data_IF_733092088647
#
_entry.id   IF_733092088647
#
_cell.length_a   1.000
_cell.length_b   1.000
_cell.length_c   1.000
_cell.angle_alpha   90.00
_cell.angle_beta   90.00
_cell.angle_gamma   90.00
#
_symmetry.space_group_name_H-M   'P 1'
#
loop_
_entity.id
_entity.type
_entity.pdbx_description
1 polymer ?
#
# COMPACT_ATOMS: atom_id res chain seq x y z
N UNK A 1 28.11 30.81 24.66
CA UNK A 1 27.08 29.92 23.62
C UNK A 1 26.31 30.93 23.23
N UNK A 2 25.81 30.94 21.88
CA UNK A 2 25.03 31.90 21.11
C UNK A 2 24.33 30.79 21.15
N UNK A 3 22.71 31.40 21.66
CA UNK A 3 21.44 30.62 21.31
C UNK A 3 20.93 30.98 19.94
N UNK A 4 20.54 29.95 18.79
CA UNK A 4 20.08 30.53 17.95
C UNK A 4 18.24 29.93 17.81
N UNK A 5 17.51 30.68 17.62
CA UNK A 5 16.33 30.67 17.65
C UNK A 5 15.90 29.86 16.40
N UNK A 6 14.93 28.75 16.57
CA UNK A 6 14.63 28.04 15.52
C UNK A 6 13.33 29.06 14.02
N UNK A 7 14.31 29.08 13.14
CA UNK A 7 13.33 29.54 12.34
C UNK A 7 12.44 28.88 11.40
N UNK A 8 11.36 29.50 11.42
CA UNK A 8 10.18 28.41 11.12
C UNK A 8 10.16 28.52 9.80
N UNK A 9 10.99 29.50 8.97
CA UNK A 9 10.46 29.52 7.19
C UNK A 9 11.77 28.56 7.15
N UNK A 10 12.84 28.35 7.49
CA UNK A 10 13.71 27.76 6.75
C UNK A 10 14.34 26.28 7.13
N UNK A 11 14.09 26.20 8.83
CA UNK A 11 14.56 25.35 9.60
C UNK A 11 13.27 24.15 9.98
N UNK A 12 11.54 24.67 9.71
CA UNK A 12 10.66 23.91 9.60
C UNK A 12 10.19 23.74 7.75
N UNK A 13 10.28 22.72 7.38
CA UNK A 13 9.50 21.71 6.11
C UNK A 13 8.11 21.31 6.45
N UNK A 14 7.36 22.66 6.21
CA UNK A 14 6.34 22.26 6.47
C UNK A 14 5.52 21.33 5.66
N UNK A 15 5.09 20.18 5.67
CA UNK A 15 4.28 19.16 4.64
C UNK A 15 2.97 20.18 3.87
N UNK A 16 3.71 20.19 2.80
CA UNK A 16 2.72 20.74 1.66
C UNK A 16 1.35 19.63 0.94
N UNK A 17 0.25 19.94 2.05
CA UNK A 17 -1.48 19.38 1.90
C UNK A 17 -0.99 19.18 0.37
N UNK A 18 -0.53 17.99 0.01
CA UNK A 18 -0.86 17.20 -1.58
C UNK A 18 -2.29 17.02 -1.43
N UNK A 19 -3.43 17.71 -2.10
CA UNK A 19 -4.30 16.68 -1.98
C UNK A 19 -4.39 16.04 -3.09
N UNK A 20 -4.30 14.95 -2.89
CA UNK A 20 -4.49 13.76 -3.83
C UNK A 20 -6.06 13.91 -4.27
N UNK A 21 -5.94 14.29 -5.70
CA UNK A 21 -7.23 14.41 -6.76
C UNK A 21 -7.46 13.28 -7.10
N UNK A 22 -6.58 12.06 -7.10
CA UNK A 22 -6.76 10.99 -7.86
C UNK A 22 -7.31 10.07 -7.38
N UNK A 23 -7.87 9.02 -7.59
CA UNK A 23 -8.46 8.01 -7.10
C UNK A 23 -7.18 6.96 -6.74
N UNK A 24 -6.79 6.07 -5.58
CA UNK A 24 -5.64 5.72 -5.20
C UNK A 24 -5.70 4.47 -5.63
N UNK A 25 -7.26 3.40 -5.96
CA UNK A 25 -7.15 2.41 -6.73
C UNK A 25 -7.11 2.19 -8.06
N UNK A 26 -6.91 1.02 -8.44
CA UNK A 26 -6.81 1.07 -10.31
C UNK A 26 -7.79 1.29 -10.80
N UNK A 27 -7.57 1.71 -11.82
CA UNK A 27 -8.64 2.29 -12.77
C UNK A 27 -8.97 4.10 -12.04
N UNK A 28 -8.41 4.20 -10.96
CA UNK A 28 -8.34 6.00 -10.42
C UNK A 28 -9.35 6.13 -9.84
N UNK A 29 -9.93 5.12 -9.23
CA UNK A 29 -10.96 4.57 -8.28
C UNK A 29 -10.99 5.20 -7.29
N UNK A 30 -11.61 6.08 -6.42
CA UNK A 30 -11.69 7.45 -5.25
C UNK A 30 -11.48 5.81 -4.27
N UNK A 31 -12.36 4.81 -4.14
CA UNK A 31 -13.20 3.79 -3.35
C UNK A 31 -13.47 3.05 -4.14
N UNK A 32 -12.69 1.87 -3.06
CA UNK A 32 -12.75 0.28 -4.02
C UNK A 32 -13.96 -0.62 -3.22
N UNK A 33 -15.06 -0.49 -3.86
CA UNK A 33 -16.09 -0.84 -3.83
C UNK A 33 -16.51 -2.55 -3.76
N UNK A 34 -15.59 -3.57 -4.45
CA UNK A 34 -15.77 -4.19 -4.84
C UNK A 34 -14.16 -5.08 -4.56
N UNK A 35 -14.06 -6.41 -3.64
CA UNK A 35 -12.84 -6.59 -3.22
C UNK A 35 -12.62 -7.82 -3.65
N UNK A 36 -11.81 -8.67 -4.16
CA UNK A 36 -11.78 -10.08 -4.31
C UNK A 36 -10.35 -10.33 -3.79
N UNK A 37 -10.20 -12.14 -3.19
CA UNK A 37 -8.70 -12.45 -2.37
C UNK A 37 -8.24 -13.36 -3.45
N UNK A 38 -6.70 -13.44 -3.53
CA UNK A 38 -7.13 -14.86 -4.30
C UNK A 38 -5.24 -15.27 -3.26
N UNK A 39 -5.24 -16.18 -3.14
CA UNK A 39 -4.30 -17.46 -2.34
C UNK A 39 -2.86 -17.73 -4.02
N UNK A 40 -3.09 -17.11 -5.07
CA UNK A 40 -2.44 -17.14 -6.21
C UNK A 40 -1.11 -16.98 -6.08
N UNK A 41 -0.35 -18.35 -5.34
CA UNK A 41 1.03 -18.45 -5.19
C UNK A 41 1.91 -17.95 -6.18
N UNK A 42 2.91 -17.20 -6.52
CA UNK A 42 4.46 -17.19 -7.03
C UNK A 42 5.54 -17.94 -6.62
N UNK A 43 5.98 -18.55 -7.14
CA UNK A 43 7.04 -19.65 -6.18
C UNK A 43 8.27 -18.50 -6.33
N UNK A 44 8.16 -17.42 -6.32
CA UNK A 44 9.09 -16.69 -5.85
C UNK A 44 8.86 -15.73 -5.01
N UNK A 45 7.88 -15.62 -3.96
CA UNK A 45 7.35 -14.48 -3.12
C UNK A 45 7.29 -14.89 -1.51
N UNK A 46 7.58 -16.47 -1.24
CA UNK A 46 7.32 -16.71 -0.12
C UNK A 46 5.72 -16.80 0.12
N UNK A 47 5.38 -17.95 0.70
CA UNK A 47 3.79 -18.66 0.65
C UNK A 47 3.34 -18.06 1.63
N UNK A 48 3.15 -17.12 2.16
CA UNK A 48 2.76 -16.21 3.60
C UNK A 48 1.60 -15.12 3.37
N UNK A 49 1.05 -14.68 1.75
CA UNK A 49 -0.02 -13.61 1.42
C UNK A 49 -1.16 -13.79 1.10
N UNK A 50 -1.67 -13.12 1.17
CA UNK A 50 -3.46 -12.94 0.62
C UNK A 50 -3.17 -12.27 -0.39
N UNK A 51 -3.71 -11.56 -1.66
CA UNK A 51 -3.42 -10.80 -2.51
C UNK A 51 -5.04 -10.34 -2.58
N UNK A 52 -5.32 -8.89 -2.39
CA UNK A 52 -6.27 -8.23 -2.90
C UNK A 52 -6.00 -7.42 -4.19
N UNK A 53 -7.47 -8.06 -4.99
CA UNK A 53 -7.77 -7.40 -6.09
C UNK A 53 -8.94 -6.54 -6.51
N UNK A 54 -9.14 -6.13 -7.42
CA UNK A 54 -10.67 -5.05 -8.07
C UNK A 54 -11.69 -5.90 -8.34
N UNK A 55 -11.20 -6.66 -9.05
CA UNK A 55 -12.30 -7.75 -9.49
C UNK A 55 -11.76 -9.22 -9.61
N UNK A 56 -12.37 -10.08 -9.94
CA UNK A 56 -12.63 -11.75 -9.79
C UNK A 56 -11.15 -11.97 -10.23
N UNK A 57 -10.15 -12.42 -9.78
CA UNK A 57 -9.03 -12.99 -10.22
C UNK A 57 -9.05 -13.90 -11.51
N UNK A 58 -9.70 -14.57 -12.08
CA UNK A 58 -10.04 -14.80 -13.19
C UNK A 58 -9.93 -14.25 -14.65
N UNK A 59 -10.64 -12.61 -14.24
CA UNK A 59 -10.72 -11.85 -15.09
C UNK A 59 -9.01 -11.48 -15.54
N UNK A 60 -9.13 -11.14 -17.10
CA UNK A 60 -7.57 -10.88 -17.20
C UNK A 60 -7.47 -9.22 -17.02
N UNK A 61 -8.71 -8.41 -16.90
CA UNK A 61 -8.54 -7.38 -16.63
C UNK A 61 -8.33 -7.09 -15.18
N UNK A 62 -8.33 -7.82 -14.54
CA UNK A 62 -8.16 -7.62 -12.67
C UNK A 62 -6.55 -7.35 -12.24
N UNK A 63 -6.94 -5.95 -11.77
CA UNK A 63 -5.42 -5.55 -10.65
C UNK A 63 -5.38 -5.44 -9.84
N UNK A 64 -4.38 -5.88 -9.00
CA UNK A 64 -3.84 -6.20 -7.86
C UNK A 64 -3.70 -5.00 -7.17
N UNK A 65 -4.55 -4.68 -6.09
CA UNK A 65 -4.54 -3.37 -4.98
C UNK A 65 -3.33 -3.77 -4.29
N UNK A 66 -3.69 -4.23 -3.27
CA UNK A 66 -2.50 -4.43 -2.23
C UNK A 66 -2.61 -5.99 -1.50
N UNK A 67 -1.68 -6.19 -0.71
CA UNK A 67 -1.38 -7.59 -0.53
C UNK A 67 -1.27 -7.72 1.29
N UNK A 68 -1.72 -8.29 2.29
CA UNK A 68 -1.71 -9.14 3.30
C UNK A 68 -0.88 -10.15 3.70
N UNK A 69 0.44 -9.57 4.01
CA UNK A 69 1.58 -10.67 4.68
C UNK A 69 1.56 -11.19 5.98
N UNK A 70 1.32 -12.30 6.19
CA UNK A 70 1.28 -13.41 7.47
C UNK A 70 2.41 -13.92 7.63
N UNK A 71 3.17 -13.09 8.76
CA UNK A 71 4.58 -13.24 9.71
C UNK A 71 4.28 -14.60 10.71
N UNK A 72 5.41 -15.56 10.12
CA UNK A 72 5.13 -16.40 11.35
C UNK A 72 6.01 -16.11 13.25
N UNK A 73 5.38 -16.43 13.85
CA UNK A 73 5.62 -15.99 15.06
C UNK A 73 6.86 -16.13 14.97
N UNK A 74 8.11 -17.28 14.99
CA UNK A 74 9.09 -17.81 14.73
C UNK A 74 10.18 -17.09 14.43
N UNK A 75 9.86 -16.59 13.23
CA UNK A 75 10.95 -16.09 11.99
C UNK A 75 10.73 -17.14 11.13
N UNK A 76 10.20 -18.20 10.91
CA UNK A 76 10.85 -19.33 10.00
C UNK A 76 9.99 -19.33 8.23
N UNK A 77 8.90 -18.33 8.59
CA UNK A 77 8.13 -17.92 7.84
C UNK A 77 7.29 -19.40 6.78
N UNK A 78 6.63 -20.12 8.15
CA UNK A 78 5.99 -21.22 7.29
C UNK A 78 4.67 -21.30 8.12
#
# INVERSE_FOLDING_TARGET
MAFVTFDQENDIITEEEVKLTSGIWSEGAGTLTSFFTSSVQSSSNGQYFLQVFNKVPSDTTSAKQFSILYGHKGGSGS
#
